data_IF_011242352965
#
_entry.id   IF_011242352965
#
_cell.length_a   1.000
_cell.length_b   1.000
_cell.length_c   1.000
_cell.angle_alpha   90.00
_cell.angle_beta   90.00
_cell.angle_gamma   90.00
#
_symmetry.space_group_name_H-M   'P 1'
#
loop_
_entity.id
_entity.type
_entity.pdbx_description
1 polymer ?
#
# COMPACT_ATOMS: atom_id res chain seq x y z
N UNK A 1 -0.53 -13.05 -20.99
CA UNK A 1 -0.71 -12.96 -20.10
C UNK A 1 0.36 -11.30 -19.56
N UNK A 2 1.57 -10.69 -20.58
CA UNK A 2 2.13 -9.73 -20.24
C UNK A 2 2.01 -8.55 -20.06
N UNK A 3 0.87 -7.68 -20.75
CA UNK A 3 0.28 -6.25 -20.51
C UNK A 3 0.31 -5.72 -19.36
N UNK A 4 -0.65 -6.34 -18.71
CA UNK A 4 -1.12 -5.77 -17.11
C UNK A 4 -0.20 -5.88 -16.46
N UNK A 5 0.83 -6.58 -16.24
CA UNK A 5 2.07 -7.04 -15.19
C UNK A 5 2.83 -5.76 -15.25
N UNK A 6 3.05 -5.42 -16.94
CA UNK A 6 3.72 -4.30 -17.31
C UNK A 6 3.49 -3.47 -16.77
N UNK A 7 1.99 -2.63 -16.41
CA UNK A 7 1.27 -1.77 -16.51
C UNK A 7 1.54 -1.12 -14.59
N UNK A 8 0.93 -2.80 -13.97
CA UNK A 8 1.06 -2.77 -12.37
C UNK A 8 2.38 -2.31 -11.91
N UNK A 9 3.47 -2.81 -12.29
CA UNK A 9 5.12 -2.41 -12.31
C UNK A 9 5.01 -1.05 -12.54
N UNK A 10 4.67 -0.28 -13.11
CA UNK A 10 4.93 1.15 -12.99
C UNK A 10 3.79 1.98 -12.13
N UNK A 11 2.98 1.06 -10.90
CA UNK A 11 2.56 2.13 -10.47
C UNK A 11 2.99 2.98 -9.34
N UNK A 12 2.86 4.40 -8.92
CA UNK A 12 2.96 4.35 -7.57
C UNK A 12 2.35 3.66 -6.51
N UNK A 13 3.34 3.51 -5.24
CA UNK A 13 2.99 3.01 -4.48
C UNK A 13 2.69 3.66 -2.56
N UNK A 14 2.79 5.04 -2.49
CA UNK A 14 2.17 6.05 -1.98
C UNK A 14 1.92 7.24 -2.33
N UNK A 15 1.11 7.98 -2.20
CA UNK A 15 0.46 9.78 -2.20
C UNK A 15 0.65 10.30 -0.64
N UNK A 16 0.55 11.38 -0.57
CA UNK A 16 0.68 12.57 0.62
C UNK A 16 -0.35 13.73 -0.02
N UNK A 17 -1.85 13.76 1.07
CA UNK A 17 -2.68 14.72 0.08
C UNK A 17 -2.45 15.93 1.40
N UNK A 18 -1.77 17.20 0.63
CA UNK A 18 -1.88 18.32 1.18
C UNK A 18 -0.75 18.49 2.24
N UNK A 19 0.32 17.34 2.03
CA UNK A 19 1.10 17.18 3.08
C UNK A 19 1.10 16.84 4.57
N UNK A 20 -0.30 16.48 4.45
CA UNK A 20 -0.92 15.91 6.13
C UNK A 20 -0.99 14.09 6.29
N UNK A 21 -2.08 14.05 4.61
CA UNK A 21 -2.46 12.73 4.81
C UNK A 21 -1.50 11.74 4.57
N UNK A 22 -1.38 10.65 4.86
CA UNK A 22 -0.22 9.59 3.62
C UNK A 22 -1.17 8.91 3.63
N UNK A 23 -1.22 8.24 2.11
CA UNK A 23 -1.69 7.44 1.38
C UNK A 23 -1.17 6.10 1.37
N UNK A 24 -1.40 4.74 1.25
CA UNK A 24 -0.69 3.54 0.92
C UNK A 24 -2.15 2.01 1.04
N UNK A 25 -1.57 0.99 0.00
CA UNK A 25 -2.53 -0.03 -0.06
C UNK A 25 -2.29 -0.28 1.60
N UNK A 26 -1.18 -1.08 2.18
CA UNK A 26 -0.86 -1.71 2.82
C UNK A 26 -0.60 -1.02 3.79
N UNK A 27 0.55 -0.22 4.71
CA UNK A 27 1.02 0.23 5.76
C UNK A 27 2.03 0.73 5.52
N UNK A 28 2.62 0.90 7.29
CA UNK A 28 4.40 1.42 7.33
C UNK A 28 5.24 0.19 6.95
N UNK A 29 6.50 0.61 6.87
CA UNK A 29 7.53 -0.02 6.66
C UNK A 29 8.40 0.01 7.93
N UNK A 30 9.47 -0.53 9.02
CA UNK A 30 10.37 -0.26 9.85
C UNK A 30 11.17 0.04 8.79
N UNK A 31 11.68 0.15 7.07
CA UNK A 31 12.18 0.41 6.69
C UNK A 31 12.08 1.87 6.15
N UNK A 32 10.97 2.02 6.50
CA UNK A 32 10.55 3.91 6.29
C UNK A 32 11.25 5.10 7.39
N UNK A 33 12.27 5.05 6.67
CA UNK A 33 12.63 6.23 8.10
C UNK A 33 12.60 7.59 7.12
N UNK A 34 12.30 7.81 6.28
CA UNK A 34 12.29 9.08 5.14
C UNK A 34 11.28 8.78 3.81
N UNK A 35 10.73 9.92 3.10
CA UNK A 35 9.74 9.30 2.66
C UNK A 35 10.21 9.94 0.97
N UNK A 36 11.50 10.37 0.64
CA UNK A 36 12.24 10.23 -0.16
C UNK A 36 12.51 8.98 -0.73
N UNK A 37 13.15 7.91 0.18
CA UNK A 37 12.87 6.51 -0.06
C UNK A 37 11.85 6.00 -0.95
N UNK A 38 10.85 6.65 -0.49
CA UNK A 38 9.54 5.88 -1.44
C UNK A 38 9.76 6.75 -3.11
N UNK A 39 9.99 7.97 -3.14
CA UNK A 39 10.32 9.21 -4.33
C UNK A 39 11.40 7.95 -5.21
N UNK A 40 12.34 7.20 -4.02
CA UNK A 40 13.55 6.73 -4.62
C UNK A 40 13.22 5.05 -5.63
N UNK A 41 12.64 4.60 -5.07
CA UNK A 41 11.63 3.20 -5.62
C UNK A 41 11.44 3.45 -7.30
N UNK A 42 12.71 3.20 -8.19
CA UNK A 42 13.08 3.11 -9.65
C UNK A 42 11.30 2.20 -9.87
N UNK A 43 11.31 2.43 -11.24
CA UNK A 43 9.79 1.60 -11.81
C UNK A 43 10.68 1.36 -13.12
N UNK A 44 9.91 0.35 -13.98
CA UNK A 44 8.91 -0.89 -13.61
C UNK A 44 9.83 -1.83 -12.42
N UNK A 45 8.88 -2.00 -11.33
CA UNK A 45 9.77 -2.91 -10.39
C UNK A 45 8.69 -4.04 -9.90
N UNK A 46 9.61 -5.28 -10.25
CA UNK A 46 8.41 -6.60 -9.75
C UNK A 46 8.11 -6.71 -8.41
N UNK A 47 6.72 -6.74 -8.15
CA UNK A 47 6.84 -7.06 -6.42
C UNK A 47 7.64 -8.32 -6.30
N UNK A 48 8.47 -9.01 -5.53
CA UNK A 48 8.64 -9.86 -5.41
C UNK A 48 8.36 -11.12 -5.31
N UNK A 49 8.97 -12.39 -5.57
CA UNK A 49 7.82 -13.36 -6.19
C UNK A 49 7.07 -14.35 -4.39
N UNK A 50 8.09 -13.86 -3.01
CA UNK A 50 7.43 -14.74 -1.95
C UNK A 50 6.09 -14.17 -1.66
N UNK A 51 5.51 -12.46 -2.59
CA UNK A 51 4.69 -12.28 -2.49
C UNK A 51 3.83 -12.51 -4.20
N UNK A 52 4.54 -13.41 -4.87
CA UNK A 52 4.13 -13.93 -6.40
C UNK A 52 2.76 -14.55 -6.04
N UNK A 53 2.76 -15.38 -5.35
CA UNK A 53 1.81 -16.31 -5.43
C UNK A 53 0.46 -15.44 -4.81
N UNK A 54 0.51 -14.51 -3.93
CA UNK A 54 -0.12 -13.82 -3.24
C UNK A 54 -0.55 -12.55 -4.68
N UNK A 55 0.39 -11.95 -5.17
CA UNK A 55 0.18 -11.03 -6.22
C UNK A 55 -1.01 -11.47 -7.25
N UNK A 56 -0.65 -12.78 -7.82
CA UNK A 56 -1.39 -13.49 -8.62
C UNK A 56 -2.87 -13.74 -8.49
N UNK A 57 -3.12 -14.19 -7.15
CA UNK A 57 -4.13 -14.50 -6.27
C UNK A 57 -4.74 -12.91 -6.26
N UNK A 58 -4.33 -11.81 -6.02
CA UNK A 58 -5.11 -10.97 -5.66
C UNK A 58 -5.00 -9.88 -7.43
N UNK A 59 -4.26 -10.18 -8.44
CA UNK A 59 -4.32 -9.39 -9.24
C UNK A 59 -5.26 -10.67 -10.21
N UNK A 60 -5.72 -11.60 -9.98
CA UNK A 60 -6.92 -12.47 -10.41
C UNK A 60 -8.36 -12.11 -9.44
N UNK A 61 -8.39 -12.44 -8.61
CA UNK A 61 -9.45 -12.36 -7.66
C UNK A 61 -9.64 -10.32 -6.81
N UNK A 62 -8.91 -9.57 -6.90
CA UNK A 62 -8.78 -8.61 -6.21
C UNK A 62 -8.66 -7.32 -6.82
N UNK A 63 -7.73 -7.33 -7.99
CA UNK A 63 -7.62 -6.27 -8.72
C UNK A 63 -8.86 -5.26 -9.94
N UNK A 64 -9.56 -5.90 -10.37
CA UNK A 64 -10.87 -4.87 -10.55
C UNK A 64 -11.34 -3.90 -9.83
N UNK A 65 -11.33 -3.93 -8.33
CA UNK A 65 -12.16 -3.61 -7.58
C UNK A 65 -11.54 -2.61 -6.17
N UNK A 66 -10.50 -3.02 -6.33
CA UNK A 66 -9.37 -2.68 -5.15
C UNK A 66 -8.50 -1.23 -5.33
N UNK A 67 -8.30 -1.28 -6.92
CA UNK A 67 -7.04 -0.40 -7.59
C UNK A 67 -8.15 1.03 -7.68
N UNK A 68 -9.17 1.13 -7.36
CA UNK A 68 -10.17 2.53 -7.20
C UNK A 68 -8.91 3.69 -6.18
N UNK A 69 -8.94 2.97 -4.91
CA UNK A 69 -8.08 3.59 -4.08
C UNK A 69 -6.81 4.62 -4.22
N UNK A 70 -5.69 3.88 -4.79
CA UNK A 70 -4.72 4.32 -5.64
C UNK A 70 -4.95 4.93 -7.05
N UNK A 71 -5.52 4.87 -7.37
CA UNK A 71 -6.28 5.49 -8.92
C UNK A 71 -6.98 6.83 -8.85
N UNK A 72 -7.97 6.50 -7.75
CA UNK A 72 -9.06 7.61 -7.44
C UNK A 72 -8.20 8.90 -7.07
N UNK A 73 -7.46 8.84 -5.89
CA UNK A 73 -6.41 9.44 -5.75
C UNK A 73 -5.61 9.96 -6.65
N UNK A 74 -4.86 10.03 -7.46
CA UNK A 74 -4.27 10.42 -8.47
C UNK A 74 -5.04 10.78 -9.44
N UNK A 75 -6.09 11.09 -10.08
CA UNK A 75 -7.00 11.89 -10.92
C UNK A 75 -6.79 13.30 -10.58
N UNK A 76 -6.49 14.04 -9.49
CA UNK A 76 -6.88 15.26 -9.23
C UNK A 76 -5.74 16.36 -9.35
N UNK A 77 -4.08 15.48 -9.10
CA UNK A 77 -3.12 16.38 -8.60
C UNK A 77 -2.12 16.29 -9.19
N UNK A 78 -0.98 15.19 -9.82
CA UNK A 78 -0.08 15.06 -10.28
C UNK A 78 0.40 15.31 -11.82
N UNK A 79 1.46 16.12 -11.95
CA UNK A 79 1.87 16.72 -13.32
C UNK A 79 3.12 15.06 -13.49
N UNK A 80 2.92 14.25 -14.39
CA UNK A 80 3.69 13.37 -14.95
C UNK A 80 4.96 14.13 -15.59
N UNK A 81 5.70 14.02 -15.40
CA UNK A 81 7.38 14.51 -16.09
C UNK A 81 7.94 12.97 -16.67
N UNK A 82 7.48 12.57 -17.79
CA UNK A 82 8.19 11.41 -18.53
C UNK A 82 9.31 11.76 -19.22
N UNK A 83 10.17 10.74 -18.95
CA UNK A 83 11.03 10.19 -19.81
C UNK A 83 11.28 8.71 -19.65
N UNK A 84 11.52 7.96 -20.55
CA UNK A 84 11.77 6.20 -20.52
C UNK A 84 12.92 6.22 -21.07
N UNK A 85 13.66 5.02 -20.24
CA UNK A 85 14.38 4.70 -21.12
C UNK A 85 15.18 2.87 -21.06
N UNK A 86 15.13 2.25 -22.11
CA UNK A 86 15.47 1.01 -22.32
C UNK A 86 16.60 0.05 -22.10
N UNK A 87 16.38 -1.16 -22.03
CA UNK A 87 18.06 -2.23 -22.42
C UNK A 87 18.28 -2.67 -20.77
N UNK A 88 18.62 -4.17 -20.42
CA UNK A 88 18.20 -5.79 -21.40
C UNK A 88 18.21 -6.62 -20.60
N UNK A 89 18.50 -7.94 -20.80
CA UNK A 89 17.99 -8.84 -19.90
C UNK A 89 19.42 -9.95 -19.35
N UNK A 90 19.25 -10.55 -18.08
CA UNK A 90 20.04 -12.24 -18.34
C UNK A 90 21.10 -12.64 -17.58
N UNK A 91 20.70 -13.17 -16.05
CA UNK A 91 20.88 -14.33 -16.07
C UNK A 91 22.62 -14.82 -15.40
N UNK A 92 22.35 -14.35 -14.01
CA UNK A 92 23.19 -15.00 -12.94
C UNK A 92 23.16 -15.60 -11.70
N UNK A 93 22.06 -17.05 -11.75
CA UNK A 93 22.62 -17.98 -10.78
C UNK A 93 22.34 -18.11 -9.29
N UNK A 94 21.17 -18.22 -8.86
CA UNK A 94 21.03 -19.65 -8.16
C UNK A 94 21.82 -19.94 -6.99
N UNK A 95 22.39 -19.36 -6.58
CA UNK A 95 23.28 -19.57 -4.89
C UNK A 95 23.17 -18.86 -3.87
N UNK A 96 22.71 -17.87 -3.86
CA UNK A 96 22.63 -16.77 -2.67
C UNK A 96 21.38 -16.55 -2.28
N UNK A 97 20.74 -17.46 -1.92
CA UNK A 97 18.84 -17.44 -1.98
C UNK A 97 18.39 -17.66 -0.19
N UNK A 98 19.08 -17.04 0.64
CA UNK A 98 19.01 -17.25 2.03
C UNK A 98 18.65 -16.54 3.25
N UNK A 99 19.47 -15.43 2.98
CA UNK A 99 19.73 -14.45 4.13
C UNK A 99 19.81 -12.81 3.53
N UNK A 100 20.30 -12.17 2.74
CA UNK A 100 20.83 -11.24 2.61
C UNK A 100 19.47 -10.52 1.26
N UNK A 101 18.41 -10.99 0.61
CA UNK A 101 17.65 -11.34 -0.35
C UNK A 101 16.58 -10.39 0.55
N UNK A 102 16.15 -10.76 1.71
CA UNK A 102 14.85 -9.87 2.75
C UNK A 102 15.26 -8.59 2.99
N UNK A 103 15.80 -8.00 2.67
CA UNK A 103 16.46 -6.33 3.12
C UNK A 103 16.14 -5.75 1.52
N UNK A 104 15.84 -6.47 -0.08
CA UNK A 104 15.06 -5.42 -0.84
C UNK A 104 13.45 -5.97 -0.77
N UNK A 105 12.89 -6.88 0.02
CA UNK A 105 11.71 -6.75 0.27
C UNK A 105 11.42 -5.76 1.02
N UNK A 106 11.93 -5.52 2.02
CA UNK A 106 11.40 -4.27 3.36
C UNK A 106 10.15 -3.46 3.14
N UNK A 107 10.73 -2.29 2.30
CA UNK A 107 9.82 -1.05 1.94
C UNK A 107 8.81 -1.28 1.16
N UNK A 108 9.17 -2.12 0.27
CA UNK A 108 7.41 -2.17 -0.72
C UNK A 108 6.71 -3.07 -0.24
N UNK A 109 7.24 -4.38 0.25
CA UNK A 109 6.63 -5.16 0.68
C UNK A 109 5.64 -4.29 1.66
N UNK A 110 6.14 -4.03 2.92
CA UNK A 110 5.68 -3.47 3.77
C UNK A 110 4.14 -1.87 3.42
N UNK A 111 4.75 -1.39 2.70
CA UNK A 111 3.77 -0.39 2.16
C UNK A 111 2.92 -1.28 1.50
N UNK A 112 2.91 -2.63 1.08
CA UNK A 112 1.39 -3.29 0.28
C UNK A 112 0.82 -4.07 1.20
N UNK A 113 1.45 -4.59 2.41
CA UNK A 113 1.30 -5.66 2.58
C UNK A 113 0.89 -5.81 4.24
N UNK A 114 1.75 -4.11 4.83
CA UNK A 114 1.66 -4.33 6.48
C UNK A 114 0.22 -4.42 7.19
N UNK A 115 -0.08 -4.33 8.21
CA UNK A 115 -1.44 -3.92 8.93
C UNK A 115 -1.33 -3.07 9.84
N UNK A 116 -2.33 -2.76 10.42
CA UNK A 116 -2.53 -1.73 12.07
C UNK A 116 -2.97 -2.58 12.60
N UNK A 117 -2.07 -2.49 13.84
CA UNK A 117 -2.56 -3.03 15.00
C UNK A 117 -2.68 -1.96 16.23
N UNK A 118 -3.86 -1.96 17.16
CA UNK A 118 -4.12 -0.80 17.91
C UNK A 118 -3.78 -1.51 19.18
N UNK A 119 -3.44 -2.33 19.44
CA UNK A 119 -2.68 -2.73 20.95
C UNK A 119 -1.31 -3.08 20.96
N UNK A 120 -0.81 -2.81 19.58
CA UNK A 120 0.69 -3.17 19.70
C UNK A 120 1.76 -1.42 19.77
N UNK A 121 2.35 -1.34 20.22
CA UNK A 121 3.45 -0.58 20.00
C UNK A 121 4.48 -1.26 19.65
N UNK A 122 5.45 -0.49 18.70
CA UNK A 122 6.38 -0.90 17.62
C UNK A 122 5.72 -1.59 16.42
N UNK A 123 6.75 -3.53 16.30
CA UNK A 123 6.34 -4.11 15.16
C UNK A 123 6.09 -5.34 15.93
N UNK A 124 5.41 -6.28 15.34
CA UNK A 124 4.91 -8.08 15.34
C UNK A 124 5.09 -8.59 13.93
N UNK A 125 5.54 -9.68 14.15
CA UNK A 125 4.83 -10.45 13.06
C UNK A 125 3.34 -10.25 12.22
N UNK A 126 2.91 -10.71 10.76
CA UNK A 126 1.64 -10.57 10.51
C UNK A 126 1.23 -11.76 10.39
N UNK A 127 -0.49 -12.13 10.87
CA UNK A 127 -0.91 -13.59 10.63
C UNK A 127 -0.91 -14.01 9.25
N UNK A 128 -0.87 -13.26 8.13
CA UNK A 128 -0.98 -13.70 6.93
C UNK A 128 0.04 -14.30 6.30
N UNK A 129 1.24 -13.75 7.25
CA UNK A 129 2.64 -14.99 6.77
C UNK A 129 3.31 -14.09 5.96
N UNK A 130 3.36 -12.38 5.37
CA UNK A 130 3.52 -11.69 5.07
C UNK A 130 3.83 -10.51 5.30
N UNK A 131 5.14 -9.68 5.58
CA UNK A 131 5.21 -8.48 6.43
C UNK A 131 5.12 -8.07 7.59
N UNK A 132 4.61 -7.23 8.44
CA UNK A 132 4.31 -7.33 10.11
C UNK A 132 3.16 -6.26 9.80
N UNK A 133 2.68 -6.44 11.31
CA UNK A 133 1.89 -5.52 11.83
C UNK A 133 2.58 -4.35 12.50
N UNK A 134 2.17 -3.19 12.71
CA UNK A 134 2.13 -2.27 13.25
C UNK A 134 0.89 -0.97 13.67
N UNK A 135 1.89 -0.84 15.09
CA UNK A 135 1.35 0.71 15.71
C UNK A 135 1.37 1.65 15.35
N UNK A 136 0.22 2.39 15.25
CA UNK A 136 0.46 4.31 14.18
C UNK A 136 0.80 5.14 15.35
N UNK A 137 1.34 5.15 16.25
CA UNK A 137 1.61 6.25 17.07
C UNK A 137 3.35 6.52 16.24
N UNK A 138 4.15 5.58 15.93
CA UNK A 138 5.31 5.59 15.66
C UNK A 138 5.64 6.64 14.31
N UNK A 139 5.01 6.59 13.50
CA UNK A 139 5.22 7.57 11.91
C UNK A 139 4.59 8.62 11.89
N UNK A 140 3.91 8.92 12.53
CA UNK A 140 2.92 10.18 12.56
C UNK A 140 3.32 11.23 13.32
N UNK A 141 4.05 10.85 14.18
CA UNK A 141 4.87 11.57 15.41
C UNK A 141 6.23 12.01 14.36
N UNK A 142 6.55 11.00 14.10
CA UNK A 142 8.45 11.10 13.19
C UNK A 142 7.66 12.47 11.94
N UNK A 143 7.13 12.30 11.24
CA UNK A 143 6.83 13.02 9.80
C UNK A 143 5.96 14.35 9.82
N UNK A 144 5.32 14.42 11.35
CA UNK A 144 4.16 15.16 11.14
C UNK A 144 3.09 15.88 10.31
N UNK A 145 2.54 13.99 10.30
CA UNK A 145 1.46 13.84 9.83
C UNK A 145 0.25 13.92 10.50
N UNK A 146 -1.16 13.94 10.01
CA UNK A 146 -2.29 13.65 11.08
C UNK A 146 -3.16 12.62 10.55
N UNK A 147 -2.59 11.79 9.91
CA UNK A 147 -3.87 10.94 9.26
C UNK A 147 -2.30 10.10 8.34
N UNK A 148 -2.98 8.08 8.13
CA UNK A 148 -2.53 7.15 7.47
C UNK A 148 -4.48 6.74 7.01
N UNK A 149 -4.19 6.69 5.69
CA UNK A 149 -5.24 6.10 5.00
C UNK A 149 -4.70 5.23 4.06
N UNK A 150 -5.60 3.79 4.24
CA UNK A 150 -4.72 2.60 3.86
C UNK A 150 -6.13 1.99 3.42
N UNK A 151 -6.12 0.60 2.53
CA UNK A 151 -7.00 -0.11 2.30
C UNK A 151 -6.41 -1.65 2.62
N UNK A 152 -6.87 -2.78 1.54
CA UNK A 152 -5.98 -4.10 1.82
C UNK A 152 -7.27 -5.06 2.93
N UNK A 153 -7.92 -4.08 4.08
CA UNK A 153 -8.22 -5.38 4.89
C UNK A 153 -9.79 -4.66 4.67
N UNK A 154 -10.64 -6.23 4.64
CA UNK A 154 -11.86 -5.78 4.30
C UNK A 154 -12.70 -5.49 5.80
N UNK A 155 -13.77 -4.06 5.61
CA UNK A 155 -14.10 -3.98 7.12
C UNK A 155 -15.90 -3.66 6.78
N UNK A 156 -16.18 -3.90 7.65
CA UNK A 156 -18.11 -3.77 8.00
C UNK A 156 -18.66 -2.89 7.40
N UNK A 157 -18.16 -1.69 7.72
CA UNK A 157 -19.01 0.08 7.09
C UNK A 157 -18.31 0.49 5.87
N UNK A 158 -17.14 -0.39 5.32
CA UNK A 158 -16.43 -0.05 3.81
C UNK A 158 -15.38 0.47 4.48
N UNK A 159 -15.53 1.71 5.96
CA UNK A 159 -14.08 2.41 6.46
C UNK A 159 -14.21 1.93 7.89
N UNK A 160 -13.46 1.95 8.14
CA UNK A 160 -12.57 1.95 10.00
C UNK A 160 -11.28 2.21 10.73
N UNK A 161 -11.68 3.40 11.44
CA UNK A 161 -10.55 3.61 12.38
C UNK A 161 -10.15 3.55 13.27
N UNK A 162 -8.55 3.59 13.24
CA UNK A 162 -7.74 3.21 14.46
C UNK A 162 -6.85 4.21 15.25
N UNK A 163 -6.35 3.77 15.98
CA UNK A 163 -5.51 4.83 16.64
C UNK A 163 -5.85 6.32 16.88
N UNK A 164 -7.31 5.65 17.70
CA UNK A 164 -7.78 7.56 17.95
C UNK A 164 -7.95 8.06 16.41
N UNK A 165 -8.26 7.40 15.65
CA UNK A 165 -8.77 8.47 14.57
C UNK A 165 -7.08 8.83 13.95
N UNK A 166 -6.37 8.39 13.73
CA UNK A 166 -5.31 8.81 13.64
C UNK A 166 -4.55 7.49 11.90
N UNK A 167 -5.31 6.44 11.89
CA UNK A 167 -5.40 5.55 10.73
C UNK A 167 -6.85 5.29 10.33
N UNK A 168 -7.10 5.27 9.39
CA UNK A 168 -8.64 4.76 8.75
C UNK A 168 -8.51 4.07 7.25
N UNK A 169 -8.73 2.92 7.21
CA UNK A 169 -8.72 1.75 6.49
C UNK A 169 -10.07 2.23 5.59
N UNK A 170 -10.34 1.89 4.31
CA UNK A 170 -11.03 2.43 3.38
C UNK A 170 -11.57 1.01 2.40
N UNK A 171 -12.07 0.92 2.75
CA UNK A 171 -12.51 -0.65 1.21
C UNK A 171 -13.77 -0.67 0.52
N UNK A 172 -13.57 -0.25 -0.44
CA UNK A 172 -14.66 0.18 -1.67
C UNK A 172 -15.48 -0.79 -2.35
N UNK A 173 -15.53 -2.58 -2.12
CA UNK A 173 -16.06 -3.58 -2.30
C UNK A 173 -16.90 -4.20 -1.88
N UNK A 174 -18.22 -3.95 -1.76
CA UNK A 174 -19.07 -4.01 -1.25
C UNK A 174 -19.22 -5.67 -1.55
N UNK A 175 -20.28 -6.61 -0.42
CA UNK A 175 -19.99 -7.88 -0.44
C UNK A 175 -19.14 -8.67 -1.20
N UNK A 176 -17.81 -8.50 -0.39
CA UNK A 176 -16.54 -8.94 -0.93
C UNK A 176 -16.64 -10.14 -1.58
N UNK A 177 -16.20 -10.63 -2.19
CA UNK A 177 -16.36 -12.26 -2.70
C UNK A 177 -17.61 -12.92 -2.46
N UNK A 178 -19.07 -12.22 -2.61
CA UNK A 178 -20.25 -12.83 -2.32
C UNK A 178 -20.46 -13.33 -1.06
N UNK A 179 -19.23 -13.35 0.28
CA UNK A 179 -19.50 -13.94 1.45
C UNK A 179 -19.09 -13.27 2.78
N UNK A 180 -19.13 -11.83 2.42
CA UNK A 180 -18.89 -10.80 3.19
C UNK A 180 -19.74 -9.94 3.42
N UNK A 181 -20.64 -10.06 4.08
CA UNK A 181 -21.58 -8.24 4.48
C UNK A 181 -20.80 -7.44 4.68
N UNK A 182 -20.14 -7.19 3.78
CA UNK A 182 -19.84 -5.53 4.29
C UNK A 182 -20.50 -4.40 3.12
N UNK A 183 -20.14 -3.25 3.29
CA UNK A 183 -20.56 -2.15 3.05
C UNK A 183 -19.09 -1.82 1.67
N UNK A 184 -19.48 -1.05 0.98
CA UNK A 184 -18.16 -0.21 -0.08
C UNK A 184 -18.08 1.33 0.56
N UNK A 185 -16.63 2.10 0.67
CA UNK A 185 -17.01 3.15 0.86
C UNK A 185 -16.10 3.86 0.20
N UNK A 186 -16.14 5.08 0.54
CA UNK A 186 -15.46 6.13 -0.23
C UNK A 186 -14.95 7.42 0.73
N UNK A 187 -13.52 7.64 0.26
CA UNK A 187 -13.10 8.95 1.65
C UNK A 187 -12.79 10.26 0.65
N UNK A 188 -13.70 11.31 0.64
CA UNK A 188 -13.54 12.64 0.29
C UNK A 188 -12.97 13.35 1.01
N UNK A 189 -12.22 13.71 0.51
CA UNK A 189 -11.31 15.61 1.64
C UNK A 189 -11.49 16.64 0.77
N UNK A 190 -11.91 17.55 1.46
CA UNK A 190 -11.95 19.19 1.15
C UNK A 190 -10.62 19.46 1.35
N UNK A 191 -10.71 20.90 0.81
CA UNK A 191 -10.01 21.77 0.72
C UNK A 191 -9.25 22.21 2.05
N UNK A 192 -9.78 22.20 3.25
CA UNK A 192 -9.68 22.82 4.65
C UNK A 192 -9.67 20.52 4.89
N UNK A 193 -8.93 19.75 4.64
CA UNK A 193 -8.78 18.68 5.01
C UNK A 193 -10.17 17.77 5.92
N UNK A 194 -11.13 18.77 5.73
CA UNK A 194 -12.19 17.63 6.23
C UNK A 194 -12.67 16.62 5.42
N UNK A 195 -12.51 15.38 6.09
CA UNK A 195 -12.57 13.77 5.90
C UNK A 195 -14.15 13.63 5.96
N UNK A 196 -14.53 13.02 4.92
CA UNK A 196 -16.33 12.42 4.94
C UNK A 196 -16.31 11.28 3.74
N UNK A 197 -17.46 10.10 4.75
CA UNK A 197 -17.54 8.69 3.89
C UNK A 197 -18.44 8.97 3.12
N UNK A 198 -18.58 8.06 1.97
CA UNK A 198 -19.61 8.34 1.50
C UNK A 198 -20.26 6.30 1.11
#
# INVERSE_FOLDING_TARGET
MGFTTNCFNCLPVAAIVAGKIFCCQGGLSPDLHSLEQIQQIQRPIDVPDTGEEYLQFFLLYFAPQELAVIALMLLDGIRLNNKADKQSENRISRSLSSLFDLRRLGLLCDLLWSDPDNDLKGWSENDAGISLRFGVDIFLNQHKMDLICRAHKVVKEGYEFFADRRLVTVFSAPNYLGSFDNAGALMSVDKNLICSFM
#
